data_IF_548523031498
#
_entry.id   IF_548523031498
#
_cell.length_a   1.000
_cell.length_b   1.000
_cell.length_c   1.000
_cell.angle_alpha   90.00
_cell.angle_beta   90.00
_cell.angle_gamma   90.00
#
_symmetry.space_group_name_H-M   'P 1'
#
loop_
_entity.id
_entity.type
_entity.pdbx_description
1 polymer ?
#
# COMPACT_ATOMS: atom_id res chain seq x y z
N UNK A 1 15.97 -18.25 -25.90
CA UNK A 1 14.51 -18.36 -25.40
C UNK A 1 14.87 -17.83 -24.13
N UNK A 2 13.40 -16.51 -24.11
CA UNK A 2 13.30 -15.24 -23.32
C UNK A 2 13.76 -15.55 -22.09
N UNK A 3 14.53 -14.79 -21.21
CA UNK A 3 14.88 -14.45 -20.03
C UNK A 3 13.70 -14.61 -18.99
N UNK A 4 13.64 -15.59 -18.17
CA UNK A 4 12.84 -15.71 -17.16
C UNK A 4 12.24 -14.43 -16.37
N UNK A 5 11.01 -14.17 -16.21
CA UNK A 5 10.67 -12.68 -16.13
C UNK A 5 9.55 -13.35 -15.04
N UNK A 6 9.71 -13.43 -13.79
CA UNK A 6 8.36 -14.03 -12.55
C UNK A 6 6.92 -12.63 -12.63
N UNK A 7 7.49 -11.58 -12.92
CA UNK A 7 6.60 -10.25 -12.35
C UNK A 7 6.12 -10.63 -13.89
N UNK A 8 6.19 -10.77 -15.19
CA UNK A 8 5.22 -10.65 -16.35
C UNK A 8 4.36 -11.81 -16.31
N UNK A 9 2.67 -10.76 -16.38
CA UNK A 9 1.53 -11.00 -16.36
C UNK A 9 1.12 -11.24 -14.41
N UNK A 10 2.05 -11.31 -14.10
CA UNK A 10 1.61 -11.04 -12.59
C UNK A 10 0.78 -10.12 -12.04
N UNK A 11 -0.28 -10.05 -11.65
CA UNK A 11 -1.82 -9.67 -11.29
C UNK A 11 -1.24 -8.70 -9.99
N UNK A 12 -0.75 -7.20 -10.21
CA UNK A 12 -0.26 -6.85 -8.46
C UNK A 12 -1.10 -5.77 -7.70
N UNK A 13 -2.00 -5.99 -6.86
CA UNK A 13 -2.65 -5.09 -5.94
C UNK A 13 -1.73 -3.74 -5.34
N UNK A 14 -2.46 -2.10 -5.69
CA UNK A 14 -1.29 -1.24 -4.66
C UNK A 14 -2.34 -0.63 -3.45
N UNK A 15 -2.97 -1.53 -2.25
CA UNK A 15 -2.99 -0.99 -1.19
C UNK A 15 -2.97 -0.09 -0.54
N UNK A 16 -3.17 0.97 0.02
CA UNK A 16 -2.52 2.00 1.12
C UNK A 16 -3.40 3.29 1.16
N UNK A 17 -3.54 4.39 1.70
CA UNK A 17 -3.98 5.44 2.19
C UNK A 17 -4.63 6.36 0.69
N UNK A 18 -5.83 6.40 0.97
CA UNK A 18 -6.39 7.43 -0.15
C UNK A 18 -6.57 8.49 0.34
N UNK A 19 -7.79 8.47 1.47
CA UNK A 19 -7.91 8.99 2.52
C UNK A 19 -7.05 9.50 3.42
N UNK A 20 -7.33 10.63 4.44
CA UNK A 20 -6.10 11.28 5.22
C UNK A 20 -4.72 11.52 5.23
N UNK A 21 -4.88 11.46 3.60
CA UNK A 21 -3.45 11.77 3.17
C UNK A 21 -3.31 13.97 3.18
N UNK A 22 -2.44 13.90 2.61
CA UNK A 22 -2.11 15.77 2.59
C UNK A 22 -2.92 16.32 1.80
N UNK A 23 -2.69 15.53 0.48
CA UNK A 23 -3.64 15.75 -0.79
C UNK A 23 -4.19 14.71 -1.62
N UNK A 24 -5.43 14.11 -1.85
CA UNK A 24 -5.56 13.33 -2.63
C UNK A 24 -5.36 13.41 -4.30
N UNK A 25 -5.69 15.14 -4.50
CA UNK A 25 -5.23 14.87 -6.10
C UNK A 25 -4.01 14.89 -6.06
N UNK A 26 -2.65 15.37 -5.11
CA UNK A 26 -1.43 14.82 -5.31
C UNK A 26 -0.98 13.39 -4.97
N UNK A 27 -1.84 12.57 -3.99
CA UNK A 27 -1.16 11.40 -4.11
C UNK A 27 -2.28 10.68 -5.71
N UNK A 28 -3.00 11.34 -6.32
CA UNK A 28 -3.48 10.50 -7.32
C UNK A 28 -2.55 10.84 -8.48
N UNK A 29 -1.66 12.23 -8.70
CA UNK A 29 -1.06 12.44 -9.26
C UNK A 29 0.27 11.65 -9.49
N UNK A 30 0.95 12.22 -8.02
CA UNK A 30 2.57 12.31 -7.97
C UNK A 30 2.66 10.94 -7.19
N UNK A 31 1.28 10.28 -6.42
CA UNK A 31 1.39 9.31 -5.45
C UNK A 31 2.82 8.00 -6.10
N UNK A 32 2.88 7.15 -4.54
CA UNK A 32 3.88 6.18 -4.55
C UNK A 32 3.56 4.83 -5.80
N UNK A 33 2.12 5.20 -5.77
CA UNK A 33 1.57 3.63 -6.85
C UNK A 33 1.88 4.29 -8.30
N UNK A 34 2.12 5.77 -8.50
CA UNK A 34 2.46 5.71 -9.78
C UNK A 34 3.29 5.21 -9.96
N UNK A 35 5.03 5.63 -9.54
CA UNK A 35 6.22 5.11 -9.47
C UNK A 35 6.28 3.89 -9.30
N UNK A 36 5.65 2.80 -8.46
CA UNK A 36 5.68 1.46 -8.61
C UNK A 36 4.53 0.34 -9.53
N UNK A 37 4.31 1.57 -9.74
CA UNK A 37 3.30 0.71 -11.17
C UNK A 37 4.20 1.27 -12.11
N UNK A 38 4.69 1.95 -12.30
CA UNK A 38 5.33 2.35 -13.80
C UNK A 38 6.75 1.28 -13.42
N UNK A 39 6.91 1.02 -12.97
CA UNK A 39 7.97 -0.16 -12.65
C UNK A 39 7.45 -1.39 -12.74
N UNK A 40 6.36 -1.95 -11.96
CA UNK A 40 6.05 -3.19 -12.05
C UNK A 40 5.34 -3.28 -13.69
N UNK A 41 5.40 -2.21 -14.69
CA UNK A 41 4.29 -2.60 -16.04
C UNK A 41 5.44 -2.61 -16.67
N UNK A 42 6.75 -1.95 -16.44
CA UNK A 42 7.83 -1.85 -17.21
C UNK A 42 8.77 -3.54 -17.10
N UNK A 43 8.25 -4.22 -15.93
CA UNK A 43 8.49 -5.80 -15.45
C UNK A 43 7.58 -6.49 -16.43
N UNK A 44 6.55 -6.04 -17.27
CA UNK A 44 5.03 -6.59 -17.46
C UNK A 44 4.12 -6.98 -16.73
N UNK A 45 4.26 -6.43 -15.77
CA UNK A 45 2.99 -6.85 -14.62
C UNK A 45 1.65 -5.76 -15.15
N UNK A 46 0.85 -7.05 -14.35
CA UNK A 46 -0.75 -6.25 -14.83
C UNK A 46 -0.41 -5.62 -13.70
N UNK A 47 -0.87 -4.47 -13.06
CA UNK A 47 -1.02 -3.48 -12.10
C UNK A 47 -2.58 -2.72 -11.78
N UNK A 48 -3.50 -3.28 -10.51
CA UNK A 48 -4.40 -2.53 -10.16
C UNK A 48 -3.77 -1.51 -8.87
N UNK A 49 -4.54 -0.74 -9.40
CA UNK A 49 -4.31 1.00 -8.84
C UNK A 49 -5.58 1.25 -8.59
N UNK A 50 -6.15 1.52 -7.08
CA UNK A 50 -7.50 1.53 -6.56
C UNK A 50 -7.99 3.29 -7.20
N UNK A 51 -6.86 4.15 -7.85
CA UNK A 51 -7.25 5.93 -8.58
C UNK A 51 -7.47 4.89 -9.99
N UNK A 52 -7.40 3.86 -10.46
CA UNK A 52 -7.46 3.91 -11.95
C UNK A 52 -7.83 2.34 -12.27
N UNK A 53 -9.09 1.66 -11.70
CA UNK A 53 -9.98 1.05 -11.57
C UNK A 53 -9.90 0.58 -13.27
N UNK A 54 -9.98 -0.79 -13.61
CA UNK A 54 -10.42 -1.63 -14.85
C UNK A 54 -11.68 -1.34 -15.00
N UNK A 55 -11.60 -1.42 -16.16
CA UNK A 55 -13.81 -1.43 -17.38
C UNK A 55 -13.73 -2.65 -16.57
N UNK A 56 -15.44 -2.40 -15.88
CA UNK A 56 -16.17 -3.63 -15.76
C UNK A 56 -17.12 -4.22 -16.86
N UNK A 57 -16.56 -5.36 -17.45
CA UNK A 57 -17.54 -5.55 -18.69
C UNK A 57 -18.99 -5.42 -18.33
N UNK A 58 -19.85 -5.16 -19.10
CA UNK A 58 -21.28 -5.00 -19.16
C UNK A 58 -21.72 -3.81 -17.63
N UNK A 59 -21.04 -3.13 -17.15
CA UNK A 59 -21.45 -2.72 -16.15
C UNK A 59 -20.41 -0.88 -16.60
N UNK A 60 -20.75 -0.05 -17.21
CA UNK A 60 -20.76 1.28 -17.20
C UNK A 60 -20.52 2.04 -15.88
N UNK A 61 -19.14 2.50 -15.81
CA UNK A 61 -18.77 3.85 -14.37
C UNK A 61 -18.97 2.79 -12.94
N UNK A 62 -19.00 1.42 -12.92
CA UNK A 62 -19.09 0.61 -11.51
C UNK A 62 -17.90 0.83 -10.57
N UNK A 63 -18.29 1.79 -9.65
CA UNK A 63 -17.14 1.90 -8.65
C UNK A 63 -15.96 2.74 -8.87
N UNK A 64 -16.32 3.43 -10.22
CA UNK A 64 -15.53 4.84 -9.94
C UNK A 64 -15.29 5.40 -9.13
N UNK A 65 -14.55 5.79 -8.82
CA UNK A 65 -13.90 7.05 -7.40
C UNK A 65 -13.53 8.63 -8.41
N UNK A 66 -13.80 9.35 -7.94
CA UNK A 66 -13.03 11.22 -8.22
C UNK A 66 -13.26 11.48 -6.80
N UNK A 67 -12.64 12.94 -6.75
CA UNK A 67 -12.00 13.55 -5.66
C UNK A 67 -13.31 13.69 -4.88
N UNK A 68 -14.71 13.36 -5.44
CA UNK A 68 -15.61 14.24 -4.46
C UNK A 68 -16.88 12.70 -3.70
N UNK A 69 -16.14 11.48 -4.44
CA UNK A 69 -16.58 10.46 -3.75
C UNK A 69 -16.64 10.16 -2.34
N UNK A 70 -16.35 10.81 -1.57
CA UNK A 70 -16.77 10.77 -0.08
C UNK A 70 -17.30 11.74 0.39
N UNK A 71 -17.97 12.80 -0.34
CA UNK A 71 -18.99 14.10 0.03
C UNK A 71 -20.31 13.05 0.52
N UNK A 72 -20.83 11.92 0.24
CA UNK A 72 -21.58 11.01 0.72
C UNK A 72 -21.41 10.75 2.46
N UNK A 73 -20.41 11.15 2.82
CA UNK A 73 -20.29 10.45 4.27
C UNK A 73 -21.05 12.03 5.56
N UNK A 74 -21.03 13.36 4.35
CA UNK A 74 -22.02 14.69 4.60
C UNK A 74 -23.47 13.93 4.70
N UNK A 75 -23.93 12.98 4.18
CA UNK A 75 -25.23 12.70 4.39
C UNK A 75 -25.58 11.72 5.54
N UNK A 76 -24.56 11.21 6.16
CA UNK A 76 -24.75 9.99 7.18
C UNK A 76 -25.34 10.56 8.26
N UNK A 77 -26.42 9.55 9.18
CA UNK A 77 -26.66 10.21 10.61
C UNK A 77 -27.05 9.07 11.83
N UNK A 78 -26.73 9.05 12.10
CA UNK A 78 -27.30 8.27 13.66
C UNK A 78 -28.46 8.10 14.03
N UNK A 79 -29.45 9.03 13.54
CA UNK A 79 -30.92 8.92 13.96
C UNK A 79 -31.34 8.19 13.99
N UNK A 80 -32.41 7.47 14.73
CA UNK A 80 -33.24 5.96 14.80
C UNK A 80 -34.05 6.16 14.16
N UNK A 81 -34.71 5.13 13.81
CA UNK A 81 -36.43 5.13 12.91
C UNK A 81 -35.90 5.55 11.27
N UNK A 82 -36.75 4.72 10.39
CA UNK A 82 -36.96 5.23 9.26
C UNK A 82 -36.37 5.66 8.31
N UNK A 83 -36.60 7.55 8.40
CA UNK A 83 -35.59 8.40 7.88
C UNK A 83 -33.97 8.24 8.28
N UNK A 84 -33.60 7.93 9.15
CA UNK A 84 -32.64 7.53 9.65
C UNK A 84 -31.27 6.18 8.85
N UNK A 85 -32.48 5.38 9.01
CA UNK A 85 -32.59 3.94 8.59
C UNK A 85 -32.26 4.17 6.90
N UNK A 86 -32.96 5.04 6.27
CA UNK A 86 -33.22 5.21 4.51
C UNK A 86 -31.53 5.90 4.22
N UNK A 87 -31.26 7.04 5.21
CA UNK A 87 -30.19 7.59 4.61
C UNK A 87 -28.66 6.77 4.66
N UNK A 88 -28.63 5.69 5.64
CA UNK A 88 -27.24 5.14 6.16
C UNK A 88 -27.67 4.39 4.88
N UNK A 89 -28.84 3.84 4.32
CA UNK A 89 -29.24 2.66 2.98
C UNK A 89 -28.01 3.09 2.59
N UNK A 90 -28.45 4.76 1.92
CA UNK A 90 -27.76 5.24 0.58
C UNK A 90 -26.94 5.59 0.55
N UNK A 91 -26.20 5.84 1.80
CA UNK A 91 -24.68 5.70 1.94
C UNK A 91 -24.17 4.28 1.75
N UNK A 92 -24.61 3.92 2.54
CA UNK A 92 -23.99 2.30 2.20
C UNK A 92 -23.82 1.92 0.70
N UNK A 93 -25.03 1.57 0.31
CA UNK A 93 -25.15 1.40 -1.45
C UNK A 93 -24.46 2.42 -2.39
N UNK A 94 -24.41 3.63 -2.07
CA UNK A 94 -23.22 4.08 -3.03
C UNK A 94 -21.84 3.86 -2.77
N UNK A 95 -21.38 3.47 -1.80
CA UNK A 95 -20.14 3.21 -1.35
C UNK A 95 -19.65 1.83 -1.75
N UNK A 96 -21.03 1.08 -1.80
CA UNK A 96 -20.19 0.00 -2.10
C UNK A 96 -19.91 -1.16 -3.65
N UNK A 97 -20.57 -0.08 -4.22
CA UNK A 97 -19.69 -0.68 -5.47
C UNK A 97 -18.02 -0.20 -5.31
N UNK A 98 -17.86 0.98 -4.82
CA UNK A 98 -16.16 0.98 -5.06
C UNK A 98 -15.65 0.27 -4.10
N UNK A 99 -15.97 -0.47 -2.83
CA UNK A 99 -15.75 -1.53 -1.80
C UNK A 99 -15.98 -2.76 -2.82
N UNK A 100 -16.74 -3.14 -3.68
CA UNK A 100 -16.65 -4.25 -4.11
C UNK A 100 -15.61 -4.38 -5.19
N UNK A 101 -15.76 -3.42 -6.22
CA UNK A 101 -14.35 -3.56 -7.44
C UNK A 101 -13.10 -3.45 -6.58
N UNK A 102 -12.65 -2.65 -5.71
CA UNK A 102 -11.38 -3.13 -4.55
C UNK A 102 -11.25 -4.39 -4.48
N UNK A 103 -12.16 -4.96 -3.91
CA UNK A 103 -12.20 -6.29 -2.93
C UNK A 103 -11.96 -7.39 -4.19
N UNK A 104 -12.79 -7.05 -5.34
CA UNK A 104 -12.32 -7.66 -6.61
C UNK A 104 -10.89 -7.63 -7.27
N UNK A 105 -10.43 -6.47 -7.15
CA UNK A 105 -8.97 -6.27 -7.77
C UNK A 105 -7.81 -7.12 -6.57
N UNK A 106 -8.31 -6.97 -5.58
CA UNK A 106 -7.68 -8.17 -4.20
C UNK A 106 -7.70 -9.27 -4.76
N UNK A 107 -8.69 -9.81 -5.29
CA UNK A 107 -9.41 -11.02 -5.31
C UNK A 107 -8.82 -12.20 -6.45
N UNK A 108 -8.34 -11.17 -7.59
CA UNK A 108 -7.90 -11.26 -8.71
C UNK A 108 -6.62 -11.14 -8.79
N UNK A 109 -5.61 -10.26 -7.49
CA UNK A 109 -4.45 -10.23 -7.79
C UNK A 109 -3.32 -11.52 -7.36
N UNK A 110 -2.57 -11.85 -7.81
CA UNK A 110 -1.69 -12.96 -7.36
C UNK A 110 -0.96 -12.43 -6.20
N UNK A 111 -0.36 -10.91 -5.94
CA UNK A 111 0.09 -10.45 -4.48
C UNK A 111 -0.14 -9.23 -4.32
N UNK A 112 -0.22 -8.46 -3.15
CA UNK A 112 -0.38 -7.08 -2.75
C UNK A 112 0.96 -6.76 -2.37
N UNK A 113 0.78 -5.30 -2.68
CA UNK A 113 1.91 -4.35 -2.26
C UNK A 113 1.12 -3.67 -1.23
N UNK A 114 1.31 -3.13 0.19
CA UNK A 114 0.38 -2.37 0.69
C UNK A 114 1.70 -1.29 1.69
N UNK A 115 0.68 0.03 1.40
CA UNK A 115 1.51 1.28 2.07
C UNK A 115 1.41 1.74 3.05
N UNK A 116 1.91 0.92 4.21
CA UNK A 116 1.23 1.20 5.48
C UNK A 116 1.66 1.95 6.41
N UNK A 117 1.65 3.70 6.15
CA UNK A 117 2.50 4.66 7.27
C UNK A 117 1.79 4.82 8.61
N UNK A 118 2.53 4.48 9.43
CA UNK A 118 1.96 4.25 10.76
C UNK A 118 0.84 5.15 11.25
N UNK A 119 1.04 6.37 11.16
CA UNK A 119 0.02 8.03 11.48
C UNK A 119 -0.86 8.42 10.76
N UNK A 120 -1.35 6.83 9.37
CA UNK A 120 -2.83 7.58 8.67
C UNK A 120 -3.56 6.55 8.91
N UNK A 121 -4.74 6.45 9.67
CA UNK A 121 -6.05 5.74 9.53
C UNK A 121 -6.47 5.11 8.32
N UNK A 122 -6.44 3.60 7.81
CA UNK A 122 -6.21 3.31 6.80
C UNK A 122 -7.08 1.84 6.77
N UNK A 123 -8.18 2.42 7.16
CA UNK A 123 -9.32 0.73 7.63
C UNK A 123 -9.35 0.04 6.05
N UNK A 124 -9.46 0.72 4.91
CA UNK A 124 -9.20 -0.14 3.56
C UNK A 124 -8.10 -1.28 3.48
N UNK A 125 -6.83 -0.59 3.33
CA UNK A 125 -5.77 -1.59 3.43
C UNK A 125 -5.78 -2.32 4.34
N UNK A 126 -6.26 -2.13 5.74
CA UNK A 126 -6.61 -3.24 6.58
C UNK A 126 -7.06 -4.58 6.35
N UNK A 127 -8.04 -4.05 5.40
CA UNK A 127 -8.98 -5.46 4.72
C UNK A 127 -9.02 -5.71 4.00
N UNK A 128 -7.74 -5.25 2.85
CA UNK A 128 -6.94 -5.72 1.66
C UNK A 128 -6.09 -6.68 2.23
N UNK A 129 -5.19 -6.51 2.89
CA UNK A 129 -4.01 -7.17 3.54
C UNK A 129 -4.86 -8.16 4.32
N UNK A 130 -6.01 -8.55 4.91
CA UNK A 130 -6.50 -9.45 5.42
C UNK A 130 -7.00 -10.41 4.19
N UNK A 131 -7.99 -10.21 3.46
CA UNK A 131 -8.33 -10.92 2.29
C UNK A 131 -6.89 -11.22 1.93
N UNK A 132 -6.05 -10.65 1.18
CA UNK A 132 -4.98 -11.26 0.75
C UNK A 132 -4.42 -12.73 1.50
N UNK A 133 -4.00 -12.22 2.26
CA UNK A 133 -4.11 -13.72 3.36
C UNK A 133 -4.74 -14.90 4.04
N UNK A 134 -6.03 -14.46 3.70
CA UNK A 134 -6.95 -15.19 3.95
C UNK A 134 -6.66 -16.11 2.38
N UNK A 135 -6.60 -15.73 1.73
CA UNK A 135 -6.26 -16.26 0.32
C UNK A 135 -5.19 -16.64 0.05
N UNK A 136 -4.18 -16.64 1.11
CA UNK A 136 -2.49 -16.90 0.93
C UNK A 136 -1.75 -16.22 0.30
N UNK A 137 -2.04 -15.26 -0.62
CA UNK A 137 -1.53 -14.19 -1.26
C UNK A 137 -0.30 -13.41 -0.76
N UNK A 138 1.00 -13.70 -1.24
CA UNK A 138 1.66 -12.73 -0.89
C UNK A 138 1.55 -11.12 -0.25
N UNK A 139 1.74 -10.61 0.58
CA UNK A 139 1.88 -9.11 1.36
C UNK A 139 2.89 -8.61 1.16
N UNK A 140 3.36 -7.29 0.42
CA UNK A 140 4.74 -6.50 1.14
C UNK A 140 3.91 -5.84 1.05
N UNK A 141 5.05 -5.42 2.70
CA UNK A 141 4.46 -4.72 3.67
C UNK A 141 5.33 -3.26 3.51
N UNK A 142 4.98 -2.21 2.80
CA UNK A 142 5.93 -1.21 3.32
C UNK A 142 5.32 -0.13 4.74
N UNK A 143 6.24 -0.41 5.41
CA UNK A 143 6.42 0.60 7.13
C UNK A 143 7.36 2.09 7.43
N UNK A 144 7.00 3.04 6.19
CA UNK A 144 8.10 4.15 6.92
C UNK A 144 8.09 4.63 8.18
N UNK A 145 9.68 4.80 8.56
CA UNK A 145 9.61 5.79 9.58
C UNK A 145 8.48 7.02 8.99
N UNK A 146 8.35 7.35 10.67
CA UNK A 146 7.23 8.48 10.77
C UNK A 146 7.83 9.73 11.84
N UNK A 147 7.90 10.89 11.00
CA UNK A 147 8.95 11.97 11.91
C UNK A 147 7.83 13.33 11.31
N UNK A 148 8.07 14.43 12.52
CA UNK A 148 7.13 15.76 12.76
C UNK A 148 8.07 16.47 12.62
N UNK A 149 9.25 16.97 11.74
CA UNK A 149 10.38 17.51 11.65
C UNK A 149 9.47 19.65 11.94
N UNK A 150 8.46 19.51 11.12
CA UNK A 150 7.77 21.08 11.41
C UNK A 150 7.37 21.28 12.51
N UNK A 151 6.67 19.74 13.23
CA UNK A 151 6.34 19.98 14.76
C UNK A 151 7.45 20.64 15.76
N UNK A 152 8.67 19.84 15.25
CA UNK A 152 9.91 20.20 16.10
C UNK A 152 10.62 21.44 15.82
N UNK A 153 10.39 21.73 14.84
CA UNK A 153 10.55 23.07 14.63
C UNK A 153 9.83 24.46 15.03
N UNK A 154 8.21 23.80 15.24
CA UNK A 154 7.53 24.81 15.22
C UNK A 154 7.80 25.12 17.15
N UNK A 155 7.98 23.57 17.44
CA UNK A 155 8.28 23.62 19.56
C UNK A 155 9.42 24.48 19.66
N UNK A 156 10.49 24.46 19.07
CA UNK A 156 12.26 24.72 18.89
C UNK A 156 11.89 26.70 18.69
N UNK A 157 10.55 27.01 18.03
CA UNK A 157 10.55 28.34 17.44
C UNK A 157 10.18 29.42 19.10
N UNK A 158 8.67 27.93 19.51
CA UNK A 158 8.14 28.77 20.73
C UNK A 158 8.86 28.82 21.62
N UNK A 159 9.68 27.60 21.96
CA UNK A 159 10.85 27.74 23.39
C UNK A 159 11.62 29.18 23.16
N UNK A 160 12.21 29.44 22.28
CA UNK A 160 13.58 30.57 21.58
C UNK A 160 12.50 31.93 22.18
N UNK A 161 11.50 31.72 21.79
CA UNK A 161 10.13 33.12 21.88
C UNK A 161 9.62 33.43 23.47
N UNK A 162 9.68 32.12 24.42
CA UNK A 162 9.66 32.12 25.36
C UNK A 162 7.83 32.12 25.37
N UNK A 163 7.26 31.80 24.27
CA UNK A 163 5.81 31.97 24.38
C UNK A 163 5.23 30.32 25.24
N UNK A 164 4.85 30.63 26.73
CA UNK A 164 4.95 29.52 27.37
C UNK A 164 3.15 29.49 26.98
N UNK A 165 2.29 30.39 26.86
CA UNK A 165 1.15 29.97 26.07
C UNK A 165 0.56 28.89 24.82
N UNK A 166 1.58 29.38 23.93
CA UNK A 166 1.62 29.08 22.64
C UNK A 166 2.10 27.46 23.03
N UNK A 167 3.36 27.01 23.88
CA UNK A 167 3.54 25.65 24.18
C UNK A 167 2.79 24.93 24.61
N UNK A 168 1.85 25.31 25.74
CA UNK A 168 0.56 24.82 26.31
C UNK A 168 -0.14 24.26 24.98
N UNK A 169 -1.02 25.49 24.58
CA UNK A 169 -1.71 24.87 23.32
C UNK A 169 -0.85 23.65 22.78
N UNK A 170 0.40 23.55 22.22
CA UNK A 170 0.84 22.60 21.39
C UNK A 170 0.86 21.43 22.42
N UNK A 171 1.67 21.16 23.50
CA UNK A 171 1.12 20.24 23.82
C UNK A 171 0.11 19.29 24.10
N UNK A 172 -0.86 20.44 24.58
CA UNK A 172 -2.22 20.28 24.26
C UNK A 172 -2.43 19.71 22.80
N UNK A 173 -2.49 19.67 21.48
CA UNK A 173 -2.92 20.12 20.81
C UNK A 173 -1.86 18.03 20.16
N UNK A 174 -1.00 18.25 21.02
CA UNK A 174 0.02 17.07 20.27
C UNK A 174 -0.62 15.65 21.65
N UNK A 175 -1.47 16.04 22.61
CA UNK A 175 -2.01 15.27 23.53
C UNK A 175 -3.63 14.83 23.14
N UNK A 176 -4.15 15.61 21.82
CA UNK A 176 -5.61 15.65 21.54
C UNK A 176 -5.52 14.75 19.81
N UNK A 177 -4.69 15.23 19.29
CA UNK A 177 -4.85 14.70 17.85
C UNK A 177 -3.67 13.07 18.09
N UNK A 178 -3.64 12.28 17.47
CA UNK A 178 -2.63 11.09 17.54
C UNK A 178 -0.84 11.13 17.01
N UNK A 179 -0.56 12.58 17.13
CA UNK A 179 0.58 13.07 16.59
C UNK A 179 1.91 12.10 17.43
N UNK A 180 1.99 11.07 16.87
CA UNK A 180 3.01 10.18 17.55
C UNK A 180 4.20 9.99 16.24
N UNK A 181 4.97 10.19 16.87
CA UNK A 181 6.48 9.74 15.69
C UNK A 181 6.66 7.95 15.80
N UNK A 182 7.25 7.36 14.89
CA UNK A 182 8.04 6.11 14.83
C UNK A 182 8.90 6.09 13.94
N UNK A 183 10.07 7.03 14.68
CA UNK A 183 10.99 6.92 13.42
C UNK A 183 11.77 5.65 13.07
N UNK A 184 11.66 4.05 13.58
CA UNK A 184 11.70 3.52 13.25
C UNK A 184 10.82 2.56 12.26
N UNK A 185 9.38 2.89 12.00
CA UNK A 185 8.61 2.83 10.59
C UNK A 185 7.80 1.16 11.52
N UNK A 186 7.93 0.65 12.76
CA UNK A 186 7.60 -0.99 13.18
C UNK A 186 6.22 -0.61 13.04
N UNK A 187 5.81 -1.61 12.35
CA UNK A 187 3.97 -1.80 12.29
C UNK A 187 3.81 -1.99 13.49
N UNK A 188 2.08 -2.25 13.32
CA UNK A 188 1.24 -2.74 14.55
C UNK A 188 1.81 -4.50 14.85
N UNK A 189 2.01 -4.89 15.96
CA UNK A 189 2.54 -6.37 16.57
C UNK A 189 0.93 -7.39 15.78
N UNK A 190 0.38 -6.86 15.54
CA UNK A 190 -1.00 -7.80 14.57
C UNK A 190 -0.26 -7.97 13.05
N UNK A 191 0.12 -7.05 12.16
CA UNK A 191 0.58 -7.19 11.01
C UNK A 191 1.59 -8.37 10.62
N UNK A 192 2.94 -8.31 11.93
CA UNK A 192 3.82 -9.72 12.26
C UNK A 192 3.39 -11.02 11.50
N UNK A 193 2.43 -11.60 12.80
CA UNK A 193 2.05 -12.77 12.51
C UNK A 193 1.29 -13.07 10.68
N UNK A 194 0.15 -12.02 10.75
CA UNK A 194 -0.49 -11.92 9.96
C UNK A 194 0.36 -11.84 8.07
N UNK A 195 1.18 -10.93 8.35
CA UNK A 195 2.20 -10.65 6.81
C UNK A 195 3.70 -11.91 6.71
N UNK A 196 3.67 -12.58 7.93
CA UNK A 196 4.53 -13.32 8.33
C UNK A 196 6.26 -11.98 8.04
N UNK A 197 7.30 -12.47 8.73
CA UNK A 197 8.67 -12.40 8.78
C UNK A 197 9.50 -11.70 7.76
N UNK A 198 9.49 -11.92 6.56
CA UNK A 198 9.70 -11.88 5.31
C UNK A 198 9.71 -10.86 4.39
N UNK A 199 8.48 -9.94 4.41
CA UNK A 199 8.01 -9.18 3.70
C UNK A 199 7.66 -7.74 4.13
N UNK A 200 8.41 -7.69 5.05
CA UNK A 200 8.50 -6.12 5.17
C UNK A 200 9.85 -5.19 5.18
N UNK A 201 9.29 -3.70 4.78
CA UNK A 201 9.76 -2.87 3.38
C UNK A 201 9.94 -1.77 4.64
N UNK A 202 11.14 -0.81 4.77
CA UNK A 202 10.65 0.33 5.43
C UNK A 202 11.10 1.22 4.54
N UNK A 203 11.09 1.52 3.47
CA UNK A 203 10.56 2.69 2.46
C UNK A 203 10.77 1.49 0.65
N UNK A 204 10.64 2.53 -0.06
CA UNK A 204 9.97 2.65 -1.41
C UNK A 204 11.53 1.99 -2.42
N UNK A 205 12.58 2.73 -1.77
CA UNK A 205 13.79 2.74 -2.33
C UNK A 205 13.93 3.80 -3.97
N UNK A 206 13.32 4.94 -3.94
CA UNK A 206 13.22 5.30 -5.22
C UNK A 206 14.28 5.99 -6.32
N UNK A 207 15.41 6.02 -4.86
CA UNK A 207 16.50 6.92 -5.28
C UNK A 207 17.39 6.33 -6.26
N UNK A 208 17.39 4.93 -6.74
CA UNK A 208 18.54 4.44 -7.68
C UNK A 208 17.38 4.07 -9.40
N UNK A 209 16.10 4.07 -9.15
CA UNK A 209 15.52 4.16 -9.94
C UNK A 209 14.81 5.80 -10.83
N UNK A 210 14.74 6.30 -10.19
CA UNK A 210 14.74 8.34 -10.75
C UNK A 210 14.94 8.28 -11.85
N UNK A 211 16.49 8.76 -12.20
CA UNK A 211 16.77 8.79 -13.25
C UNK A 211 16.70 7.57 -14.73
N UNK A 212 16.43 6.52 -14.12
CA UNK A 212 15.55 5.49 -15.12
C UNK A 212 13.85 5.73 -15.51
N UNK A 213 13.59 6.36 -15.05
CA UNK A 213 12.47 6.17 -14.76
C UNK A 213 11.65 8.23 -14.97
N UNK A 214 12.83 8.88 -15.24
CA UNK A 214 12.72 10.20 -15.56
C UNK A 214 11.17 10.35 -14.23
N UNK A 215 11.37 10.16 -12.83
CA UNK A 215 10.55 10.42 -12.22
C UNK A 215 10.92 12.22 -11.58
N UNK A 216 10.01 13.24 -11.46
CA UNK A 216 10.10 14.33 -10.65
C UNK A 216 10.13 14.20 -9.31
N UNK A 217 10.76 14.87 -8.74
CA UNK A 217 11.16 14.87 -7.30
C UNK A 217 9.68 14.86 -6.29
N UNK A 218 9.11 14.04 -5.24
CA UNK A 218 7.85 14.27 -3.98
C UNK A 218 8.60 14.35 -3.24
N UNK A 219 7.68 14.55 -1.75
CA UNK A 219 7.94 14.62 -0.94
C UNK A 219 8.64 13.18 0.11
N UNK A 220 8.42 11.93 -0.13
CA UNK A 220 9.12 10.87 -0.30
C UNK A 220 10.38 10.66 -0.93
N UNK A 221 10.89 11.04 -1.67
CA UNK A 221 11.93 11.38 -1.96
C UNK A 221 13.23 12.04 -0.95
N UNK A 222 12.26 13.11 -0.48
CA UNK A 222 13.02 13.77 0.74
C UNK A 222 13.59 12.96 1.92
N UNK A 223 12.00 12.69 2.15
CA UNK A 223 12.11 11.68 3.33
C UNK A 223 12.84 10.22 3.43
N UNK A 224 13.21 9.78 2.31
CA UNK A 224 13.76 8.63 2.09
C UNK A 224 15.51 8.93 1.82
N UNK A 225 15.72 10.17 1.52
CA UNK A 225 16.88 10.67 1.24
C UNK A 225 17.34 11.05 2.59
N UNK A 226 16.49 11.74 3.73
CA UNK A 226 17.05 12.13 5.10
C UNK A 226 16.77 10.57 6.03
N UNK A 227 16.17 9.63 5.66
CA UNK A 227 16.22 7.95 6.44
C UNK A 227 16.51 6.92 5.33
N UNK A 228 17.55 7.07 4.37
CA UNK A 228 17.63 6.08 3.75
C UNK A 228 17.31 4.57 3.88
N UNK A 229 16.49 3.89 3.52
CA UNK A 229 15.41 2.40 3.64
C UNK A 229 16.56 1.92 3.80
N UNK A 230 16.71 0.84 4.67
CA UNK A 230 17.23 -0.47 5.01
C UNK A 230 16.88 -1.70 4.24
N UNK A 231 15.77 -1.74 3.93
CA UNK A 231 15.20 -2.86 3.14
C UNK A 231 13.98 -2.73 2.43
N UNK A 232 14.53 -1.70 0.92
CA UNK A 232 13.66 -1.24 -0.06
C UNK A 232 12.86 -2.28 -0.62
N UNK A 233 11.64 -1.67 -1.34
CA UNK A 233 10.51 -2.69 -1.95
C UNK A 233 11.35 -2.30 -3.82
N UNK A 234 11.52 -1.47 -4.39
CA UNK A 234 11.74 -1.71 -5.76
C UNK A 234 13.16 -2.28 -5.81
N UNK A 235 13.79 -2.95 -4.61
CA UNK A 235 15.04 -3.61 -5.34
C UNK A 235 14.90 -5.17 -4.78
N UNK A 236 14.09 -5.12 -4.45
CA UNK A 236 13.41 -6.45 -3.81
C UNK A 236 12.68 -6.83 -5.42
N UNK A 237 11.53 -6.07 -5.32
CA UNK A 237 10.82 -6.31 -6.58
C UNK A 237 11.50 -6.44 -7.92
N UNK A 238 12.93 -5.90 -8.29
CA UNK A 238 13.31 -5.98 -9.62
C UNK A 238 14.45 -7.44 -9.08
N UNK A 239 15.04 -7.99 -7.96
CA UNK A 239 15.08 -9.66 -7.98
C UNK A 239 13.93 -10.32 -8.09
N UNK A 240 12.79 -10.01 -7.52
CA UNK A 240 11.81 -11.19 -7.69
C UNK A 240 11.84 -11.29 -9.48
N UNK A 241 11.80 -10.12 -10.35
CA UNK A 241 12.00 -10.30 -11.44
C UNK A 241 12.42 -11.86 -12.08
N UNK A 242 14.03 -12.37 -11.19
CA UNK A 242 14.77 -13.09 -11.77
C UNK A 242 14.42 -14.69 -10.35
N UNK A 243 14.29 -14.22 -9.43
CA UNK A 243 13.83 -15.51 -8.56
C UNK A 243 12.68 -14.93 -7.64
N UNK A 244 12.18 -16.71 -7.45
CA UNK A 244 11.31 -16.59 -6.32
C UNK A 244 11.93 -16.46 -5.07
N UNK A 245 11.23 -15.58 -4.29
CA UNK A 245 12.14 -15.31 -2.58
C UNK A 245 11.73 -16.66 -1.89
N UNK A 246 12.81 -16.89 -0.94
CA UNK A 246 12.76 -17.63 0.04
C UNK A 246 12.45 -17.44 1.17
N UNK A 247 11.75 -18.48 2.08
CA UNK A 247 10.92 -17.67 3.38
C UNK A 247 11.94 -18.26 4.52
N UNK A 248 12.64 -17.65 5.34
CA UNK A 248 13.43 -17.87 6.81
C UNK A 248 12.34 -19.14 7.64
N UNK A 249 12.70 -20.26 7.53
CA UNK A 249 11.81 -20.81 8.62
C UNK A 249 12.30 -21.19 10.11
N UNK A 250 11.84 -20.31 11.11
CA UNK A 250 12.54 -20.42 12.66
C UNK A 250 12.59 -21.55 12.87
N UNK A 251 11.88 -22.56 12.99
CA UNK A 251 12.21 -24.29 13.44
C UNK A 251 13.06 -24.79 13.14
N UNK A 252 13.76 -24.71 11.46
CA UNK A 252 15.16 -25.58 11.20
C UNK A 252 16.18 -24.49 11.23
N UNK A 253 15.86 -23.06 11.19
CA UNK A 253 16.68 -21.97 11.43
C UNK A 253 17.44 -21.95 9.07
N UNK A 254 16.79 -22.04 8.45
CA UNK A 254 17.23 -21.84 7.11
C UNK A 254 16.37 -21.65 6.12
N UNK A 255 16.71 -20.90 5.25
CA UNK A 255 15.56 -20.58 4.29
C UNK A 255 15.44 -21.86 3.54
N UNK A 256 13.76 -21.54 3.45
CA UNK A 256 13.44 -23.09 2.56
C UNK A 256 12.01 -22.20 1.54
N UNK A 257 12.01 -23.09 0.65
CA UNK A 257 10.86 -22.50 -0.34
C UNK A 257 9.64 -21.84 -0.08
N UNK A 258 9.39 -21.09 -0.42
CA UNK A 258 8.12 -20.49 -0.35
C UNK A 258 6.67 -20.63 -1.16
N UNK A 259 6.13 -21.14 -0.57
CA UNK A 259 4.87 -21.83 -1.67
C UNK A 259 3.54 -21.01 -1.91
N UNK A 260 3.97 -19.43 -1.00
CA UNK A 260 3.30 -18.68 -0.99
C UNK A 260 3.04 -17.83 -2.55
N UNK A 261 3.96 -18.00 -3.13
CA UNK A 261 4.61 -17.39 -4.30
C UNK A 261 4.05 -18.17 -5.80
N UNK A 262 3.08 -18.29 -5.67
CA UNK A 262 2.17 -18.92 -7.03
C UNK A 262 1.92 -17.87 -8.14
N UNK A 263 3.17 -17.19 -8.76
CA UNK A 263 2.44 -17.24 -10.36
C UNK A 263 1.98 -17.71 -11.49
N UNK A 264 1.12 -17.25 -12.13
CA UNK A 264 0.62 -18.21 -12.91
C UNK A 264 1.14 -17.73 -14.36
N UNK A 265 1.40 -18.56 -15.28
CA UNK A 265 2.42 -18.56 -16.56
C UNK A 265 0.91 -18.38 -17.44
N UNK A 266 -0.47 -18.04 -17.96
CA UNK A 266 -1.22 -17.59 -18.40
C UNK A 266 -1.33 -17.76 -20.14
N UNK A 267 -0.06 -16.95 -20.34
CA UNK A 267 -0.26 -16.45 -21.77
C UNK A 267 0.87 -17.59 -22.97
N UNK A 268 1.22 -18.46 -22.01
CA UNK A 268 1.42 -20.12 -22.73
C UNK A 268 0.56 -20.90 -23.17
N UNK A 269 -0.27 -21.36 -24.00
CA UNK A 269 -0.79 -22.11 -24.76
C UNK A 269 -0.72 -23.55 -24.47
N UNK A 270 -0.58 -24.17 -23.15
CA UNK A 270 -0.32 -25.62 -23.13
C UNK A 270 -1.37 -26.19 -22.21
N UNK A 271 -1.58 -27.39 -22.31
CA UNK A 271 -2.60 -28.33 -21.48
C UNK A 271 -1.47 -29.02 -20.54
N UNK A 272 -1.50 -29.07 -19.50
CA UNK A 272 -1.00 -29.58 -18.19
C UNK A 272 0.34 -29.77 -18.39
N UNK A 273 0.92 -29.15 -18.85
CA UNK A 273 2.58 -29.60 -18.71
C UNK A 273 3.22 -29.54 -17.27
N UNK A 274 4.21 -30.11 -16.89
CA UNK A 274 4.84 -29.91 -15.82
C UNK A 274 6.10 -28.64 -15.52
N UNK A 275 5.91 -27.76 -15.30
CA UNK A 275 6.85 -26.88 -15.05
C UNK A 275 7.68 -26.59 -14.52
N UNK A 276 8.64 -26.85 -15.00
CA UNK A 276 10.03 -26.93 -14.16
C UNK A 276 10.28 -26.48 -13.16
N UNK A 277 10.53 -27.06 -11.96
CA UNK A 277 10.33 -26.59 -10.50
C UNK A 277 11.37 -25.49 -10.26
N UNK A 278 10.38 -24.22 -9.95
CA UNK A 278 11.14 -22.61 -9.18
C UNK A 278 12.45 -22.84 -8.61
N UNK A 279 12.44 -23.51 -7.69
CA UNK A 279 13.96 -24.40 -6.96
C UNK A 279 15.10 -25.64 -7.64
N UNK A 280 15.18 -25.97 -8.92
CA UNK A 280 15.41 -26.68 -9.67
C UNK A 280 17.20 -25.91 -9.39
N UNK A 281 18.13 -26.49 -9.62
CA UNK A 281 19.29 -25.67 -9.57
C UNK A 281 19.76 -25.45 -10.89
#
# INVERSE_FOLDING_TARGET
>A
MSEQNFLRGARVYLSGPMDFVGSREDEKKLGWRNRVGDFLRAQGAIVFDPWFKPGVRGAQHYGIEDVHSIDVREEWTFDQGQAGDEKRSECAEKFWETLHIDLRMVDTSDFTIAYVPTNIYSVGTVHEIVLSRLQWKPVLFVSPPVIFPALDLLRAHLEERKDLHALQLLARLTSDVPIKPNPRGVPSLWYMPLVGSGSFFDGFGFADYREKFGWDSIPLDAQESAGPPQNPLLPFLEKLTRNIPLRWDNRLKKYVPNDDWLLWDLDQPVRGETVRDAHAP
#
